data_IF_145447281979
#
_entry.id   IF_145447281979
#
_cell.length_a   1.000
_cell.length_b   1.000
_cell.length_c   1.000
_cell.angle_alpha   90.00
_cell.angle_beta   90.00
_cell.angle_gamma   90.00
#
_symmetry.space_group_name_H-M   'P 1'
#
loop_
_entity.id
_entity.type
_entity.pdbx_description
1 polymer ?
#
# COMPACT_ATOMS: atom_id res chain seq x y z
N UNK A 1 33.92 10.74 14.78
CA UNK A 1 33.24 9.96 15.96
C UNK A 1 34.19 8.89 16.48
N UNK A 2 34.03 7.47 16.30
CA UNK A 2 34.14 6.75 16.87
C UNK A 2 35.67 6.59 17.44
N UNK A 3 36.84 7.04 16.96
CA UNK A 3 38.40 7.34 17.32
C UNK A 3 38.09 8.58 18.56
N UNK A 4 37.33 9.33 19.12
CA UNK A 4 37.05 10.29 19.34
C UNK A 4 35.97 9.73 21.11
N UNK A 5 35.15 8.85 20.33
CA UNK A 5 34.87 8.04 21.73
C UNK A 5 35.68 7.57 22.03
N UNK A 6 36.45 6.44 21.54
CA UNK A 6 37.37 5.50 22.10
C UNK A 6 38.38 6.55 22.64
N UNK A 7 38.66 7.90 22.62
CA UNK A 7 39.68 8.42 23.51
C UNK A 7 39.24 8.92 25.33
N UNK A 8 38.04 8.57 25.52
CA UNK A 8 37.40 8.85 26.53
C UNK A 8 37.73 7.40 27.62
N UNK A 9 38.43 7.73 28.89
CA UNK A 9 38.69 6.71 29.53
C UNK A 9 37.19 5.92 30.68
N UNK A 10 36.59 6.12 30.02
CA UNK A 10 35.47 6.65 30.92
C UNK A 10 33.87 5.78 30.45
N UNK A 11 33.09 5.04 30.79
CA UNK A 11 32.17 4.30 30.09
C UNK A 11 31.98 5.08 29.09
N UNK A 12 31.58 4.92 27.84
CA UNK A 12 30.73 5.85 26.51
C UNK A 12 29.58 4.77 26.41
N UNK A 13 28.48 5.58 25.86
CA UNK A 13 27.24 4.84 26.16
C UNK A 13 26.99 6.13 24.72
N UNK A 14 26.85 5.42 22.97
CA UNK A 14 25.91 6.24 22.20
C UNK A 14 24.66 5.61 22.07
N UNK A 15 23.92 6.82 22.04
CA UNK A 15 22.01 6.65 22.04
C UNK A 15 21.72 7.31 20.47
N UNK A 16 20.64 6.95 20.11
CA UNK A 16 19.85 7.00 18.62
C UNK A 16 18.94 6.86 18.71
N UNK A 17 17.97 7.45 17.77
CA UNK A 17 16.51 7.39 17.31
C UNK A 17 16.77 6.65 16.32
N UNK A 18 15.85 5.62 16.64
CA UNK A 18 15.29 4.88 15.37
C UNK A 18 15.05 5.82 13.87
N UNK A 19 15.77 5.89 13.06
CA UNK A 19 14.76 6.71 12.10
C UNK A 19 15.15 5.87 10.37
N UNK A 20 14.26 5.11 9.87
CA UNK A 20 14.04 4.46 9.30
C UNK A 20 15.49 3.07 8.74
N UNK A 21 15.94 3.44 8.22
CA UNK A 21 17.32 2.60 7.88
C UNK A 21 18.71 3.63 8.37
N UNK A 22 18.52 5.18 8.48
CA UNK A 22 19.59 5.77 8.11
C UNK A 22 20.31 5.74 9.30
N UNK A 23 20.06 4.92 10.71
CA UNK A 23 20.70 4.85 11.72
C UNK A 23 21.54 3.32 11.82
N UNK A 24 21.17 2.63 10.32
CA UNK A 24 21.98 1.27 10.77
C UNK A 24 22.84 0.80 10.29
N UNK A 25 23.76 1.55 9.50
CA UNK A 25 25.44 1.67 9.03
C UNK A 25 25.99 2.46 10.22
N UNK A 26 25.47 3.63 10.99
CA UNK A 26 26.45 3.87 11.64
C UNK A 26 26.51 2.94 12.97
N UNK A 27 25.18 2.49 13.07
CA UNK A 27 25.33 1.51 14.71
C UNK A 27 26.58 0.25 14.19
N UNK A 28 26.17 -0.12 13.09
CA UNK A 28 27.11 -1.25 12.85
C UNK A 28 28.76 -0.82 13.04
N UNK A 29 28.97 0.22 12.26
CA UNK A 29 30.54 0.94 12.59
C UNK A 29 30.67 0.97 13.70
N UNK A 30 29.77 1.42 14.99
CA UNK A 30 30.04 1.65 16.22
C UNK A 30 30.57 0.26 16.78
N UNK A 31 29.54 -0.08 16.69
CA UNK A 31 29.21 -1.82 17.60
C UNK A 31 30.67 -2.77 16.80
N UNK A 32 31.12 -2.34 15.80
CA UNK A 32 32.48 -3.34 15.34
C UNK A 32 33.32 -2.77 15.78
N UNK A 33 33.80 -1.42 16.47
CA UNK A 33 34.89 -0.70 17.52
C UNK A 33 34.49 -0.86 18.16
N UNK A 34 33.58 -1.92 19.02
CA UNK A 34 33.44 -2.23 20.57
C UNK A 34 32.90 -0.80 21.30
N UNK A 35 31.99 -0.26 20.82
CA UNK A 35 31.26 0.68 21.34
C UNK A 35 29.65 0.19 21.98
N UNK A 36 29.25 0.66 23.03
CA UNK A 36 28.03 0.48 23.01
C UNK A 36 27.09 1.38 22.80
N UNK A 37 26.12 1.02 21.70
CA UNK A 37 25.04 1.90 21.31
C UNK A 37 23.84 1.39 21.39
N UNK A 38 23.00 2.42 21.81
CA UNK A 38 21.10 1.62 22.09
C UNK A 38 20.80 2.56 20.99
N UNK A 39 19.39 2.05 20.58
CA UNK A 39 18.51 2.51 19.99
C UNK A 39 17.22 2.67 20.11
N UNK A 40 16.66 4.27 20.53
CA UNK A 40 15.44 4.26 21.14
C UNK A 40 14.03 4.45 20.05
N UNK A 41 13.11 3.85 20.21
CA UNK A 41 11.89 3.75 19.73
C UNK A 41 11.39 5.59 19.46
N UNK A 42 11.29 5.72 18.58
CA UNK A 42 10.54 7.43 18.36
C UNK A 42 9.49 7.31 18.93
N UNK A 43 8.72 6.67 19.15
CA UNK A 43 7.70 7.10 20.09
C UNK A 43 7.90 7.15 21.95
N UNK A 44 8.75 6.58 22.04
CA UNK A 44 9.74 6.79 23.43
C UNK A 44 10.09 8.04 23.21
N UNK A 45 10.71 8.36 22.68
CA UNK A 45 11.17 9.80 22.65
C UNK A 45 9.92 10.96 22.12
N UNK A 46 8.94 10.62 21.75
CA UNK A 46 7.89 11.33 21.89
C UNK A 46 6.89 11.54 22.87
N UNK A 47 6.91 10.90 23.19
CA UNK A 47 6.25 10.74 25.08
C UNK A 47 7.29 11.12 25.90
N UNK A 48 8.60 10.99 25.77
CA UNK A 48 9.93 11.71 26.97
C UNK A 48 9.90 13.24 26.40
N UNK A 49 9.51 13.35 25.03
CA UNK A 49 9.50 14.81 24.81
C UNK A 49 7.76 15.66 25.16
N UNK A 50 7.08 14.97 25.71
CA UNK A 50 5.44 15.65 25.58
C UNK A 50 5.63 16.65 27.11
N UNK A 51 6.80 16.21 27.81
CA UNK A 51 6.46 17.49 28.71
C UNK A 51 7.38 18.20 28.71
N UNK A 52 7.34 18.98 28.05
CA UNK A 52 8.21 20.28 27.31
C UNK A 52 7.56 20.58 26.75
N UNK A 53 6.93 22.00 27.08
CA UNK A 53 6.54 22.93 26.24
C UNK A 53 6.80 23.60 24.94
N UNK A 54 6.43 23.42 23.91
CA UNK A 54 6.55 23.88 22.74
C UNK A 54 8.06 24.51 22.43
N UNK A 55 8.95 24.00 22.50
CA UNK A 55 10.61 23.97 21.58
C UNK A 55 10.38 24.46 20.42
N UNK A 56 10.93 25.12 19.35
CA UNK A 56 11.41 24.82 17.86
C UNK A 56 11.74 23.68 17.60
N UNK A 57 11.74 22.88 16.85
CA UNK A 57 12.36 21.61 16.46
C UNK A 57 13.50 21.80 15.75
N UNK A 58 15.10 21.85 15.99
CA UNK A 58 15.93 21.81 15.47
C UNK A 58 17.39 20.33 15.56
N UNK A 59 17.81 19.98 14.67
CA UNK A 59 18.70 19.17 15.43
C UNK A 59 19.53 18.65 16.15
N UNK A 60 19.94 20.03 17.07
CA UNK A 60 20.85 20.88 17.98
C UNK A 60 19.60 20.26 18.95
N UNK A 61 18.85 20.40 19.36
CA UNK A 61 17.58 20.51 20.44
C UNK A 61 17.07 19.28 20.40
N UNK A 62 17.32 18.16 19.60
CA UNK A 62 16.95 16.81 19.09
C UNK A 62 17.96 15.79 19.74
N UNK A 63 19.23 16.52 18.84
CA UNK A 63 20.27 15.33 19.94
C UNK A 63 20.18 15.79 21.67
N UNK A 64 20.35 16.81 21.85
CA UNK A 64 20.16 16.81 23.55
C UNK A 64 18.73 15.90 24.23
N UNK A 65 17.91 16.29 23.65
CA UNK A 65 16.85 15.30 24.16
C UNK A 65 17.51 14.06 24.48
N UNK A 66 18.06 13.61 22.86
CA UNK A 66 18.19 11.49 23.06
C UNK A 66 19.44 11.90 23.96
N UNK A 67 20.19 12.53 23.94
CA UNK A 67 21.51 12.34 25.20
C UNK A 67 21.37 12.71 26.60
N UNK A 68 20.16 13.48 26.66
CA UNK A 68 19.32 13.60 28.01
C UNK A 68 18.35 12.30 28.30
N UNK A 69 17.71 11.79 27.70
CA UNK A 69 17.41 10.58 27.81
C UNK A 69 18.15 9.17 27.62
N UNK A 70 19.06 9.41 27.32
CA UNK A 70 20.72 8.07 27.69
C UNK A 70 20.90 8.24 29.17
N UNK A 71 20.80 9.34 29.30
CA UNK A 71 21.59 10.00 30.79
C UNK A 71 20.49 9.39 31.74
N UNK A 72 19.30 9.79 31.87
CA UNK A 72 18.56 9.55 32.31
C UNK A 72 18.04 7.76 32.72
N UNK A 73 18.11 7.30 31.78
CA UNK A 73 18.13 6.06 31.24
C UNK A 73 19.44 5.45 31.62
N UNK A 74 20.51 5.85 32.23
CA UNK A 74 21.67 5.14 31.85
C UNK A 74 21.78 3.96 32.42
N UNK A 75 21.19 3.30 33.71
CA UNK A 75 21.79 1.81 33.64
C UNK A 75 20.76 0.92 33.22
N UNK A 76 19.56 1.50 32.63
CA UNK A 76 18.51 0.35 32.31
C UNK A 76 18.37 0.50 30.82
N UNK A 77 18.72 0.92 30.27
CA UNK A 77 19.12 1.05 28.64
C UNK A 77 19.57 -0.18 28.01
N UNK A 78 18.78 -0.83 27.29
CA UNK A 78 19.32 -2.06 26.81
C UNK A 78 20.50 -1.93 25.63
N UNK A 79 21.97 -2.40 25.40
CA UNK A 79 22.29 -2.43 24.20
C UNK A 79 21.47 -3.04 23.07
N UNK A 80 21.73 -1.96 21.49
CA UNK A 80 21.01 -3.07 20.68
C UNK A 80 21.66 -4.28 20.31
N UNK A 81 20.87 -4.85 20.26
CA UNK A 81 21.13 -6.27 19.67
C UNK A 81 20.30 -6.43 18.19
N UNK A 82 21.55 -6.61 17.02
CA UNK A 82 20.86 -7.25 15.83
C UNK A 82 19.27 -8.26 16.26
N UNK A 83 18.28 -8.04 15.46
CA UNK A 83 17.86 -8.97 15.20
C UNK A 83 18.08 -9.88 14.40
N UNK A 84 17.86 -11.05 13.89
CA UNK A 84 18.22 -11.96 13.36
C UNK A 84 18.22 -11.95 11.62
N UNK A 85 18.87 -11.58 10.52
CA UNK A 85 18.65 -11.41 9.33
C UNK A 85 17.21 -11.66 8.78
N UNK A 86 16.93 -12.99 9.20
CA UNK A 86 15.26 -13.27 8.99
C UNK A 86 14.16 -12.32 9.24
N UNK A 87 13.77 -12.11 10.21
CA UNK A 87 13.48 -10.78 10.75
C UNK A 87 13.58 -9.24 10.00
N UNK A 88 14.53 -9.56 9.77
CA UNK A 88 14.79 -8.18 8.78
C UNK A 88 14.37 -8.49 7.70
N UNK A 89 14.45 -9.11 6.27
CA UNK A 89 13.81 -9.55 5.63
C UNK A 89 12.07 -9.61 5.78
N UNK A 90 11.65 -10.33 6.51
CA UNK A 90 10.48 -10.65 6.65
C UNK A 90 9.50 -9.01 6.79
N UNK A 91 10.89 -8.26 7.67
CA UNK A 91 10.21 -6.59 7.14
C UNK A 91 10.33 -6.35 6.67
N UNK A 92 11.13 -6.12 5.27
CA UNK A 92 10.99 -5.85 4.10
C UNK A 92 9.98 -6.60 3.20
N UNK A 93 9.86 -7.38 3.39
CA UNK A 93 9.05 -8.46 2.63
C UNK A 93 7.32 -8.07 2.75
N UNK A 94 6.93 -7.71 4.14
CA UNK A 94 6.08 -7.16 4.64
C UNK A 94 5.58 -5.72 4.42
N UNK A 95 6.68 -4.70 4.32
CA UNK A 95 6.56 -3.46 3.83
C UNK A 95 6.18 -3.33 2.54
N UNK A 96 6.80 -4.63 0.93
CA UNK A 96 6.90 -4.49 0.16
C UNK A 96 5.62 -5.51 -0.47
N UNK A 97 5.12 -5.97 0.49
CA UNK A 97 3.55 -6.89 0.52
C UNK A 97 2.61 -5.57 0.05
N UNK A 98 2.60 -4.53 1.25
CA UNK A 98 1.72 -3.38 1.82
C UNK A 98 1.78 -2.82 0.69
N UNK A 99 3.20 -2.25 -0.08
CA UNK A 99 3.33 -1.23 -1.28
C UNK A 99 2.39 -1.65 -2.12
N UNK A 100 2.52 -3.28 -2.38
CA UNK A 100 1.93 -3.71 -3.82
C UNK A 100 0.23 -3.72 -3.12
N UNK A 101 0.20 -3.90 -2.00
CA UNK A 101 -1.48 -3.76 -2.17
C UNK A 101 -1.82 -2.80 -2.42
N UNK A 102 -1.33 -1.64 -1.60
CA UNK A 102 -2.05 0.12 -1.99
C UNK A 102 -2.01 0.25 -3.37
N UNK A 103 -1.08 -0.35 -4.04
CA UNK A 103 -1.02 0.16 -5.61
C UNK A 103 -2.42 -0.28 -5.85
N UNK A 104 -2.62 -1.83 -5.59
CA UNK A 104 -3.71 -2.75 -6.31
C UNK A 104 -5.10 -1.95 -6.07
N UNK A 105 -5.33 -1.69 -4.71
CA UNK A 105 -6.22 -1.05 -3.66
C UNK A 105 -6.71 0.47 -5.18
N UNK A 106 -5.68 1.49 -4.93
CA UNK A 106 -5.71 2.49 -5.83
C UNK A 106 -5.78 2.25 -6.98
N UNK A 107 -5.41 1.39 -7.86
CA UNK A 107 -6.05 1.22 -9.70
C UNK A 107 -7.43 0.29 -9.27
N UNK A 108 -8.01 -0.46 -8.28
CA UNK A 108 -9.05 -0.71 -8.00
C UNK A 108 -10.35 0.39 -7.99
N UNK A 109 -9.66 1.21 -7.16
CA UNK A 109 -10.62 2.75 -7.45
C UNK A 109 -10.48 3.31 -8.21
N UNK A 110 -9.68 3.72 -8.80
CA UNK A 110 -9.73 4.33 -10.38
C UNK A 110 -10.86 3.42 -11.48
N UNK A 111 -10.34 2.30 -11.67
CA UNK A 111 -10.75 1.44 -12.25
C UNK A 111 -12.53 1.81 -12.15
N UNK A 112 -12.77 1.70 -10.82
CA UNK A 112 -14.33 1.96 -10.38
C UNK A 112 -14.72 3.52 -10.61
N UNK A 113 -14.12 4.64 -10.26
CA UNK A 113 -14.66 5.93 -10.47
C UNK A 113 -14.47 6.38 -12.04
N UNK A 114 -13.73 5.90 -12.83
CA UNK A 114 -13.98 5.31 -14.69
C UNK A 114 -14.93 4.77 -15.09
N UNK A 115 -15.18 3.72 -14.52
CA UNK A 115 -16.79 2.32 -14.47
C UNK A 115 -18.29 3.61 -14.15
N UNK A 116 -18.21 4.22 -13.03
CA UNK A 116 -19.13 5.05 -12.78
C UNK A 116 -19.29 6.25 -13.96
N UNK A 117 -18.40 6.57 -14.90
CA UNK A 117 -19.05 7.34 -15.82
C UNK A 117 -19.44 6.32 -17.19
N UNK A 118 -18.66 5.26 -17.33
CA UNK A 118 -19.32 4.51 -18.39
C UNK A 118 -20.03 3.55 -18.15
N UNK A 119 -20.07 2.86 -17.01
CA UNK A 119 -20.91 1.42 -16.84
C UNK A 119 -21.57 1.45 -15.18
N UNK A 120 -22.04 3.28 -14.68
CA UNK A 120 -22.71 3.16 -13.47
C UNK A 120 -23.20 2.09 -13.04
N UNK A 121 -22.96 1.37 -11.73
CA UNK A 121 -23.60 0.12 -10.71
C UNK A 121 -22.91 -1.11 -11.39
N UNK A 122 -22.37 -1.29 -12.16
CA UNK A 122 -22.10 -2.54 -12.74
C UNK A 122 -20.77 -3.23 -11.61
N UNK A 123 -20.23 -2.62 -11.35
CA UNK A 123 -19.60 -3.25 -10.20
C UNK A 123 -20.07 -4.11 -9.09
N UNK A 124 -21.17 -3.62 -8.78
CA UNK A 124 -22.21 -4.21 -7.76
C UNK A 124 -22.45 -6.06 -8.72
N UNK A 125 -22.65 -6.08 -9.85
CA UNK A 125 -22.89 -6.85 -10.64
C UNK A 125 -21.56 -8.41 -10.38
N UNK A 126 -20.54 -7.58 -9.90
CA UNK A 126 -18.66 -8.31 -9.51
C UNK A 126 -18.52 -8.79 -8.52
N UNK A 127 -19.20 -8.17 -7.49
CA UNK A 127 -18.78 -8.22 -6.14
C UNK A 127 -18.65 -9.50 -5.38
N UNK A 128 -18.86 -10.62 -5.96
CA UNK A 128 -17.88 -12.09 -5.27
C UNK A 128 -16.62 -11.79 -5.74
N UNK A 129 -16.12 -11.63 -4.29
CA UNK A 129 -14.32 -11.91 -4.27
C UNK A 129 -14.56 -13.63 -4.18
N UNK A 130 -14.05 -14.67 -4.89
CA UNK A 130 -13.29 -15.81 -4.29
C UNK A 130 -11.88 -15.92 -4.32
N UNK A 131 -11.20 -16.05 -2.97
CA UNK A 131 -9.89 -15.97 -2.54
C UNK A 131 -8.88 -17.01 -3.33
N UNK A 132 -9.79 -17.48 -4.03
CA UNK A 132 -9.04 -18.78 -4.43
C UNK A 132 -8.66 -18.59 -6.27
N UNK A 133 -9.06 -17.68 -6.81
CA UNK A 133 -8.70 -17.52 -8.24
C UNK A 133 -8.21 -15.50 -8.21
N UNK A 134 -6.81 -16.07 -8.93
CA UNK A 134 -6.22 -14.58 -8.84
C UNK A 134 -6.35 -13.76 -10.54
N UNK A 135 -7.76 -14.01 -10.74
CA UNK A 135 -8.60 -13.54 -12.20
C UNK A 135 -9.65 -12.86 -11.13
N UNK A 136 -9.40 -11.12 -12.02
CA UNK A 136 -10.52 -10.13 -11.21
C UNK A 136 -11.52 -10.57 -12.76
N UNK A 137 -12.54 -10.85 -12.14
CA UNK A 137 -13.84 -11.10 -13.28
C UNK A 137 -14.22 -9.69 -13.94
N UNK A 138 -14.41 -8.62 -13.43
CA UNK A 138 -14.64 -7.17 -13.30
C UNK A 138 -13.95 -6.76 -13.91
N UNK A 139 -12.35 -6.59 -14.28
CA UNK A 139 -11.31 -6.32 -15.46
C UNK A 139 -11.51 -6.81 -16.47
N UNK A 140 -11.46 -8.44 -16.21
CA UNK A 140 -11.55 -9.23 -17.71
C UNK A 140 -13.23 -8.73 -18.95
N UNK A 141 -14.01 -8.17 -17.67
CA UNK A 141 -15.25 -7.92 -18.69
C UNK A 141 -15.07 -6.80 -19.28
N UNK A 142 -14.57 -5.82 -18.13
CA UNK A 142 -14.28 -4.32 -18.91
C UNK A 142 -13.17 -4.39 -20.07
N UNK A 143 -12.77 -4.75 -20.42
CA UNK A 143 -11.69 -5.43 -21.55
C UNK A 143 -12.81 -5.51 -22.39
N UNK A 144 -14.02 -6.39 -22.67
CA UNK A 144 -14.20 -6.51 -23.40
C UNK A 144 -15.67 -5.74 -23.61
N UNK A 145 -16.14 -5.00 -22.51
CA UNK A 145 -17.87 -4.44 -22.76
C UNK A 145 -17.08 -3.18 -22.10
N UNK A 146 -16.40 -2.22 -22.55
CA UNK A 146 -15.23 -1.20 -21.60
C UNK A 146 -17.12 0.05 -21.58
N UNK A 147 -18.30 -0.29 -22.24
CA UNK A 147 -18.72 1.09 -22.07
C UNK A 147 -20.82 0.65 -22.65
N UNK A 148 -21.89 0.80 -21.64
CA UNK A 148 -23.08 0.17 -21.54
C UNK A 148 -23.39 0.19 -23.28
N UNK A 149 -23.08 1.48 -23.88
CA UNK A 149 -23.29 1.56 -25.43
C UNK A 149 -22.76 0.14 -25.91
N UNK A 150 -21.98 -0.36 -25.81
CA UNK A 150 -21.41 -1.54 -26.57
C UNK A 150 -22.30 -3.20 -25.86
N UNK A 151 -23.29 -2.72 -24.78
CA UNK A 151 -24.14 -3.93 -24.50
C UNK A 151 -25.73 -3.59 -25.33
N UNK A 152 -25.94 -1.83 -25.48
CA UNK A 152 -27.33 -1.39 -25.80
C UNK A 152 -27.70 -1.40 -26.90
N UNK A 153 -26.32 -1.52 -27.90
CA UNK A 153 -26.85 -1.72 -29.28
C UNK A 153 -26.87 -3.13 -29.89
N UNK A 154 -26.69 -4.35 -29.05
CA UNK A 154 -27.25 -5.30 -29.27
C UNK A 154 -28.81 -5.78 -28.30
N UNK A 155 -28.95 -6.57 -29.07
CA UNK A 155 -30.35 -7.15 -28.80
C UNK A 155 -30.25 -7.99 -26.85
N UNK A 156 -31.18 -8.14 -26.75
CA UNK A 156 -30.99 -9.23 -25.62
C UNK A 156 -30.74 -10.14 -25.53
N UNK A 157 -30.88 -10.93 -26.57
CA UNK A 157 -30.16 -12.38 -27.09
C UNK A 157 -28.92 -12.88 -27.42
N UNK A 158 -28.97 -11.45 -28.38
CA UNK A 158 -27.48 -11.35 -28.91
C UNK A 158 -26.63 -10.83 -27.46
N UNK A 159 -26.73 -10.03 -27.24
CA UNK A 159 -25.75 -9.46 -25.58
C UNK A 159 -25.76 -10.98 -24.79
N UNK A 160 -26.78 -11.93 -24.17
CA UNK A 160 -26.64 -13.15 -23.60
C UNK A 160 -25.44 -14.04 -24.15
N UNK A 161 -26.01 -14.10 -25.35
CA UNK A 161 -25.01 -15.39 -26.30
C UNK A 161 -23.08 -14.79 -26.31
N UNK A 162 -23.30 -13.14 -26.56
CA UNK A 162 -21.76 -13.14 -26.58
C UNK A 162 -21.35 -13.20 -25.18
N UNK A 163 -21.84 -12.74 -24.33
CA UNK A 163 -21.50 -13.13 -22.30
C UNK A 163 -21.40 -14.35 -22.26
N UNK A 164 -22.24 -15.53 -22.52
CA UNK A 164 -21.83 -16.77 -22.44
C UNK A 164 -20.72 -17.38 -23.43
N UNK A 165 -20.47 -16.91 -24.42
CA UNK A 165 -19.27 -16.97 -25.16
C UNK A 165 -17.67 -16.32 -24.18
N UNK A 166 -18.12 -15.34 -24.17
CA UNK A 166 -16.77 -14.73 -23.35
C UNK A 166 -16.67 -15.20 -22.05
N UNK A 167 -17.76 -15.47 -21.05
CA UNK A 167 -17.38 -16.44 -19.95
C UNK A 167 -16.51 -17.64 -20.04
N UNK A 168 -17.23 -18.63 -21.17
CA UNK A 168 -16.89 -19.76 -21.77
C UNK A 168 -15.13 -19.78 -22.15
N UNK A 169 -14.62 -18.45 -22.53
CA UNK A 169 -13.42 -18.35 -23.39
C UNK A 169 -12.67 -18.06 -22.26
N UNK A 170 -13.11 -16.64 -21.09
CA UNK A 170 -12.22 -16.56 -20.14
C UNK A 170 -12.40 -17.62 -18.97
N UNK A 171 -13.04 -18.64 -18.91
CA UNK A 171 -13.23 -19.95 -18.08
C UNK A 171 -13.77 -19.64 -16.61
N UNK A 172 -15.10 -18.69 -17.16
CA UNK A 172 -15.87 -18.18 -15.75
C UNK A 172 -17.57 -19.15 -15.80
N UNK A 173 -18.19 -19.12 -14.74
CA UNK A 173 -19.45 -19.66 -14.95
C UNK A 173 -20.29 -19.30 -15.98
N UNK A 174 -20.44 -19.43 -16.76
CA UNK A 174 -21.87 -19.33 -17.40
C UNK A 174 -23.04 -18.82 -17.10
N UNK A 175 -23.38 -17.87 -16.68
CA UNK A 175 -24.94 -17.32 -15.81
C UNK A 175 -25.47 -16.71 -16.99
N UNK A 176 -26.96 -17.21 -17.59
CA UNK A 176 -27.77 -16.56 -18.23
C UNK A 176 -28.13 -15.21 -17.77
N UNK A 177 -29.03 -15.58 -16.19
CA UNK A 177 -29.45 -14.64 -15.36
C UNK A 177 -28.62 -13.75 -15.08
N UNK A 178 -27.34 -13.93 -14.88
CA UNK A 178 -26.55 -12.53 -14.75
C UNK A 178 -26.59 -11.59 -16.14
N UNK A 179 -26.21 -12.33 -16.95
CA UNK A 179 -26.01 -11.47 -18.66
C UNK A 179 -27.17 -10.64 -18.63
N UNK A 180 -28.59 -11.59 -18.67
CA UNK A 180 -30.17 -10.83 -18.57
C UNK A 180 -29.70 -9.42 -17.23
N UNK A 181 -29.35 -10.06 -16.19
CA UNK A 181 -29.17 -8.44 -14.97
C UNK A 181 -28.64 -7.26 -15.73
N UNK A 182 -27.38 -7.92 -16.31
CA UNK A 182 -26.37 -6.76 -16.49
C UNK A 182 -26.91 -6.07 -17.83
N UNK A 183 -27.73 -6.63 -19.11
CA UNK A 183 -28.12 -5.74 -19.80
C UNK A 183 -29.48 -4.75 -19.47
N UNK A 184 -30.30 -5.28 -18.62
CA UNK A 184 -31.06 -4.75 -17.74
C UNK A 184 -30.66 -2.99 -16.82
N UNK A 185 -29.35 -3.63 -16.38
CA UNK A 185 -29.01 -2.20 -15.81
C UNK A 185 -27.99 -1.55 -16.72
N UNK A 186 -27.89 -2.27 -18.08
CA UNK A 186 -27.33 -1.01 -19.05
C UNK A 186 -28.38 -0.47 -19.49
N UNK A 187 -29.71 -0.73 -19.86
CA UNK A 187 -30.59 -0.25 -20.25
C UNK A 187 -31.41 0.71 -19.07
N UNK A 188 -31.22 0.23 -17.72
CA UNK A 188 -32.18 1.51 -16.58
C UNK A 188 -30.62 2.57 -16.06
N UNK A 189 -29.23 2.63 -17.05
CA UNK A 189 -28.48 3.24 -16.66
C UNK A 189 -28.04 3.97 -17.16
N UNK A 190 -27.94 5.37 -16.93
CA UNK A 190 -27.30 6.77 -17.95
C UNK A 190 -25.56 6.99 -17.72
N UNK A 191 -24.56 6.27 -18.68
CA UNK A 191 -23.38 6.85 -18.62
C UNK A 191 -23.77 8.27 -19.13
N UNK A 192 -22.31 9.31 -18.27
CA UNK A 192 -21.94 10.58 -18.63
C UNK A 192 -20.89 11.02 -19.37
N UNK A 193 -20.16 9.98 -19.63
CA UNK A 193 -19.41 9.85 -20.97
C UNK A 193 -19.69 9.08 -22.32
N UNK A 194 -19.69 9.89 -23.43
CA UNK A 194 -20.00 8.76 -24.53
C UNK A 194 -18.90 8.09 -24.97
N UNK A 195 -19.41 7.03 -25.20
CA UNK A 195 -18.75 5.85 -26.07
C UNK A 195 -17.75 6.30 -27.49
N UNK A 196 -18.31 7.63 -27.20
CA UNK A 196 -17.39 8.27 -28.87
C UNK A 196 -16.12 8.86 -28.60
N UNK A 197 -16.10 9.54 -27.48
CA UNK A 197 -15.08 10.25 -27.10
C UNK A 197 -13.84 9.25 -27.10
N UNK A 198 -12.61 9.84 -28.43
CA UNK A 198 -11.86 8.73 -28.21
C UNK A 198 -10.70 8.17 -26.97
N UNK A 199 -10.68 8.90 -26.51
CA UNK A 199 -9.69 8.71 -25.19
C UNK A 199 -11.01 7.23 -24.06
N UNK A 200 -11.77 7.27 -24.22
CA UNK A 200 -12.62 6.76 -23.32
C UNK A 200 -12.34 5.32 -22.92
N UNK A 201 -12.34 4.46 -24.17
CA UNK A 201 -11.69 3.00 -24.35
C UNK A 201 -10.45 2.70 -23.69
N UNK A 202 -9.73 3.86 -24.07
CA UNK A 202 -8.29 3.61 -23.18
C UNK A 202 -7.97 4.13 -22.36
N UNK A 203 -8.58 4.74 -21.82
CA UNK A 203 -8.82 5.16 -19.73
C UNK A 203 -9.59 4.08 -19.38
N UNK A 204 -10.18 3.48 -19.71
CA UNK A 204 -11.23 2.37 -18.75
C UNK A 204 -10.44 0.85 -18.88
N UNK A 205 -9.53 0.76 -20.51
CA UNK A 205 -8.79 -0.36 -20.65
C UNK A 205 -7.49 -0.76 -19.86
N UNK A 206 -7.05 0.41 -19.88
CA UNK A 206 -5.69 0.88 -19.28
C UNK A 206 -5.43 0.91 -17.64
N UNK A 207 -7.08 1.51 -16.96
CA UNK A 207 -7.01 1.79 -15.21
C UNK A 207 -6.73 0.52 -14.66
#
# INVERSE_FOLDING_TARGET
>A
LASMLLRFNEEVKVVMEATGIYHLPVLTYLQEKGLFVSVINPYLMKVYRSGDLRRAKTDKIDSRIIANYGIDHWFTMPEFQASEDIYGELKLLGQQYRHYMKLHINSLHELTHLLDYTMPGIKGMFASWNEGNRKDKLSDFVESFWHYDKITCLDEMEFINQYIHWAKEKKYHQSQAKAQAIYKLAHESIPTLSSETPSVKMLVTEA
#
